data_IF_086772508531
#
_entry.id   IF_086772508531
#
_cell.length_a   1.000
_cell.length_b   1.000
_cell.length_c   1.000
_cell.angle_alpha   90.00
_cell.angle_beta   90.00
_cell.angle_gamma   90.00
#
_symmetry.space_group_name_H-M   'P 1'
#
loop_
_entity.id
_entity.type
_entity.pdbx_description
1 polymer ?
#
# COMPACT_ATOMS: atom_id res chain seq x y z
N UNK A 1 -12.10 32.43 8.86
CA UNK A 1 -11.44 31.99 8.28
C UNK A 1 -11.72 30.80 7.28
N UNK A 2 -12.81 30.58 7.12
CA UNK A 2 -13.22 29.78 5.85
C UNK A 2 -12.93 30.19 4.83
N UNK A 3 -12.85 31.53 4.38
CA UNK A 3 -12.67 32.36 3.30
C UNK A 3 -11.58 32.24 2.62
N UNK A 4 -10.12 32.24 3.13
CA UNK A 4 -9.05 31.67 2.91
C UNK A 4 -8.37 30.10 2.69
N UNK A 5 -9.63 29.29 3.36
CA UNK A 5 -9.71 28.16 3.09
C UNK A 5 -9.99 27.22 1.47
N UNK A 6 -11.09 28.26 0.90
CA UNK A 6 -11.56 27.87 -0.46
C UNK A 6 -10.34 28.57 -1.20
N UNK A 7 -9.68 29.47 -1.39
CA UNK A 7 -8.67 29.97 -1.99
C UNK A 7 -7.61 29.26 -2.07
N UNK A 8 -7.38 28.14 -1.07
CA UNK A 8 -6.10 27.33 -0.98
C UNK A 8 -6.89 26.14 -2.12
N UNK A 9 -7.45 25.47 -1.95
CA UNK A 9 -8.36 24.83 -2.28
C UNK A 9 -8.27 25.17 -4.39
N UNK A 10 -8.63 26.09 -4.21
CA UNK A 10 -8.96 26.70 -6.15
C UNK A 10 -7.24 26.55 -6.37
N UNK A 11 -5.91 27.63 -5.61
CA UNK A 11 -4.47 27.55 -6.27
C UNK A 11 -4.50 25.56 -6.30
N UNK A 12 -4.42 24.80 -5.37
CA UNK A 12 -4.24 23.92 -5.83
C UNK A 12 -4.75 22.89 -6.54
N UNK A 13 -6.11 23.17 -6.93
CA UNK A 13 -6.98 22.89 -8.35
C UNK A 13 -5.90 23.15 -9.51
N UNK A 14 -5.81 24.39 -9.78
CA UNK A 14 -5.48 25.15 -10.60
C UNK A 14 -4.06 24.40 -11.24
N UNK A 15 -2.68 24.19 -10.06
CA UNK A 15 -1.73 23.59 -9.78
C UNK A 15 -1.69 22.29 -10.88
N UNK A 16 -2.90 21.51 -9.99
CA UNK A 16 -2.92 19.98 -10.65
C UNK A 16 -3.54 20.31 -12.23
N UNK A 17 -4.36 21.14 -12.35
CA UNK A 17 -4.53 21.44 -13.83
C UNK A 17 -3.27 21.86 -14.72
N UNK A 18 -2.32 22.57 -14.52
CA UNK A 18 -1.00 22.98 -14.85
C UNK A 18 -0.37 21.96 -14.66
N UNK A 19 -0.14 21.00 -13.94
CA UNK A 19 0.53 19.64 -13.67
C UNK A 19 -0.54 18.67 -15.03
N UNK A 20 -1.35 18.57 -15.14
CA UNK A 20 -1.89 17.75 -16.29
C UNK A 20 -1.74 17.93 -17.42
N UNK A 21 -1.26 19.56 -18.00
CA UNK A 21 -0.76 20.17 -18.87
C UNK A 21 0.43 19.50 -18.97
N UNK A 22 1.67 19.82 -18.45
CA UNK A 22 2.68 19.57 -18.46
C UNK A 22 2.92 18.16 -18.58
N UNK A 23 2.05 17.23 -17.66
CA UNK A 23 2.09 15.90 -18.43
C UNK A 23 1.53 15.39 -19.78
N UNK A 24 0.62 15.70 -20.19
CA UNK A 24 0.03 15.65 -21.62
C UNK A 24 1.25 16.51 -22.70
N UNK A 25 1.91 17.32 -22.85
CA UNK A 25 3.15 17.33 -23.34
C UNK A 25 4.48 16.90 -23.48
N UNK A 26 4.65 16.27 -22.00
CA UNK A 26 5.81 15.55 -21.68
C UNK A 26 5.56 14.06 -22.32
N UNK A 27 4.54 13.54 -22.24
CA UNK A 27 4.09 12.18 -22.85
C UNK A 27 3.21 12.66 -24.40
N UNK A 28 3.53 13.49 -25.00
CA UNK A 28 3.07 13.82 -25.85
C UNK A 28 1.89 13.32 -26.95
N UNK A 29 0.60 13.44 -25.62
CA UNK A 29 -0.94 12.67 -25.31
C UNK A 29 -1.78 13.30 -24.65
N UNK A 30 -2.66 13.90 -25.47
CA UNK A 30 -4.41 14.41 -25.33
C UNK A 30 -4.65 13.51 -24.59
N UNK A 31 -4.56 12.48 -24.38
CA UNK A 31 -4.90 11.28 -23.43
C UNK A 31 -4.84 11.62 -22.37
N UNK A 32 -3.47 11.43 -22.01
CA UNK A 32 -2.66 11.86 -20.47
C UNK A 32 -3.35 12.77 -19.67
N UNK A 33 -3.70 14.00 -20.98
CA UNK A 33 -3.78 15.26 -20.41
C UNK A 33 -5.45 15.09 -19.74
N UNK A 34 -6.35 14.88 -20.27
CA UNK A 34 -7.80 14.11 -20.10
C UNK A 34 -7.85 13.41 -19.27
N UNK A 35 -6.81 12.07 -19.23
CA UNK A 35 -7.10 11.47 -17.87
C UNK A 35 -6.72 11.72 -16.29
N UNK A 36 -5.35 12.33 -16.58
CA UNK A 36 -5.10 12.72 -15.43
C UNK A 36 -6.21 14.27 -14.67
N UNK A 37 -7.42 14.83 -15.36
CA UNK A 37 -7.82 16.08 -15.07
C UNK A 37 -9.00 15.18 -14.64
N UNK A 38 -9.57 13.96 -15.66
CA UNK A 38 -11.12 13.10 -14.60
C UNK A 38 -10.63 12.12 -13.43
N UNK A 39 -9.09 11.89 -13.15
CA UNK A 39 -8.57 11.18 -11.91
C UNK A 39 -8.59 12.23 -10.96
N UNK A 40 -8.18 13.61 -10.86
CA UNK A 40 -8.24 14.64 -10.39
C UNK A 40 -10.05 15.09 -9.62
N UNK A 41 -11.03 15.29 -10.85
CA UNK A 41 -12.30 15.19 -10.25
C UNK A 41 -12.74 13.83 -9.50
N UNK A 42 -12.64 12.87 -10.38
CA UNK A 42 -12.91 11.33 -9.88
C UNK A 42 -12.73 11.51 -8.12
N UNK A 43 -11.53 11.76 -7.93
CA UNK A 43 -10.99 11.45 -6.05
C UNK A 43 -11.22 12.55 -5.50
N UNK A 44 -11.80 13.81 -6.11
CA UNK A 44 -12.58 14.61 -5.33
C UNK A 44 -14.04 14.31 -5.05
N UNK A 45 -14.39 13.63 -6.08
CA UNK A 45 -15.85 13.65 -5.92
C UNK A 45 -15.96 12.34 -5.11
N UNK A 46 -14.90 11.07 -4.78
CA UNK A 46 -15.18 10.30 -3.88
C UNK A 46 -15.07 11.18 -2.37
N UNK A 47 -13.99 11.20 -2.35
CA UNK A 47 -13.50 12.22 -1.02
C UNK A 47 -15.01 13.30 -1.03
N UNK A 48 -15.55 13.93 -1.61
CA UNK A 48 -17.14 14.53 -1.12
C UNK A 48 -17.92 13.55 -0.82
N UNK A 49 -18.19 12.68 -1.24
CA UNK A 49 -19.10 11.86 -0.87
C UNK A 49 -18.94 10.64 0.81
N UNK A 50 -17.26 10.60 1.01
CA UNK A 50 -17.06 10.01 1.99
C UNK A 50 -16.77 11.22 3.25
N UNK A 51 -16.49 12.51 3.01
CA UNK A 51 -16.32 12.83 4.12
C UNK A 51 -17.59 14.28 4.44
N UNK A 52 -18.48 13.96 4.58
CA UNK A 52 -19.73 14.63 5.50
C UNK A 52 -19.53 15.92 5.95
N UNK A 53 -18.44 15.64 6.99
CA UNK A 53 -17.95 17.18 7.91
C UNK A 53 -17.37 18.38 6.75
N UNK A 54 -17.71 19.58 6.73
CA UNK A 54 -16.80 20.14 5.77
C UNK A 54 -15.62 20.53 6.38
N UNK A 55 -15.22 19.89 7.80
CA UNK A 55 -13.74 20.57 7.77
C UNK A 55 -13.09 19.54 7.02
N UNK A 56 -13.73 18.06 7.67
CA UNK A 56 -12.65 17.32 7.53
C UNK A 56 -12.52 16.91 6.02
N UNK A 57 -13.70 17.22 5.21
CA UNK A 57 -13.79 17.08 3.81
C UNK A 57 -12.40 18.47 2.95
N UNK A 58 -12.42 19.08 3.55
CA UNK A 58 -11.89 20.68 3.07
C UNK A 58 -10.20 19.94 3.19
N UNK A 59 -10.01 19.32 4.68
CA UNK A 59 -9.04 18.78 4.70
C UNK A 59 -7.99 17.31 3.68
N UNK A 60 -9.42 16.77 3.69
CA UNK A 60 -8.91 15.62 2.81
C UNK A 60 -8.85 15.79 1.16
N UNK A 61 -9.15 17.21 1.02
CA UNK A 61 -9.13 17.55 -0.49
C UNK A 61 -7.76 18.22 -0.86
N UNK A 62 -6.94 18.86 0.64
CA UNK A 62 -6.13 19.57 0.28
C UNK A 62 -5.07 18.64 0.46
N UNK A 63 -4.58 17.09 1.38
CA UNK A 63 -3.93 16.10 0.90
C UNK A 63 -4.29 15.38 -0.21
N UNK A 64 -5.28 15.20 -0.73
CA UNK A 64 -5.47 14.75 -1.89
C UNK A 64 -4.60 15.17 -2.86
N UNK A 65 -4.68 16.87 -3.18
CA UNK A 65 -4.51 17.38 -4.36
C UNK A 65 -2.76 17.81 -4.32
N UNK A 66 -2.21 17.95 -2.97
CA UNK A 66 -0.99 18.30 -2.46
C UNK A 66 -0.42 16.80 -2.85
N UNK A 67 -0.69 16.18 -2.48
CA UNK A 67 0.40 14.82 -2.74
C UNK A 67 0.13 14.18 -4.27
N UNK A 68 -1.29 14.42 -4.75
CA UNK A 68 -1.30 14.15 -6.26
C UNK A 68 0.07 14.89 -7.32
N UNK A 69 0.03 15.95 -6.94
CA UNK A 69 1.00 16.61 -7.50
C UNK A 69 2.32 16.15 -6.87
N UNK A 70 2.63 16.11 -5.68
CA UNK A 70 4.17 15.58 -5.33
C UNK A 70 4.61 14.26 -6.11
N UNK A 71 3.73 13.53 -5.18
CA UNK A 71 3.61 12.11 -6.06
C UNK A 71 3.71 11.87 -7.64
N UNK A 72 2.99 12.77 -8.22
CA UNK A 72 2.97 12.93 -9.71
C UNK A 72 4.13 13.66 -10.68
N UNK A 73 4.47 14.41 -9.59
CA UNK A 73 6.05 14.88 -9.79
C UNK A 73 6.92 14.20 -9.93
N UNK A 74 7.11 13.54 -8.84
CA UNK A 74 7.76 12.44 -8.81
C UNK A 74 7.79 10.89 -9.24
N UNK A 75 6.76 10.94 -10.21
CA UNK A 75 6.62 9.90 -11.00
C UNK A 75 6.72 9.99 -12.39
N UNK A 76 6.50 11.54 -12.99
CA UNK A 76 7.01 11.87 -14.20
C UNK A 76 8.42 12.18 -14.01
N UNK A 77 9.37 12.59 -13.28
CA UNK A 77 10.74 12.77 -12.78
C UNK A 77 11.39 11.35 -13.30
N UNK A 78 10.91 10.57 -12.62
CA UNK A 78 11.86 9.27 -12.59
C UNK A 78 10.93 8.51 -13.99
N UNK A 79 9.92 8.58 -14.41
CA UNK A 79 9.54 8.44 -15.85
C UNK A 79 10.91 8.71 -16.68
N UNK A 80 10.73 9.77 -16.85
CA UNK A 80 11.70 10.41 -17.83
C UNK A 80 13.09 9.96 -18.06
N UNK A 81 13.76 10.02 -16.83
CA UNK A 81 15.05 9.52 -16.66
C UNK A 81 15.25 7.91 -17.12
N UNK A 82 14.43 7.48 -16.51
CA UNK A 82 14.78 5.93 -16.40
C UNK A 82 14.24 4.94 -17.54
N UNK A 83 12.90 5.87 -18.58
CA UNK A 83 12.09 4.89 -19.35
C UNK A 83 12.35 5.55 -20.68
N UNK A 84 13.19 4.86 -21.37
CA UNK A 84 13.19 5.86 -23.00
C UNK A 84 12.32 4.30 -23.68
N UNK A 85 12.41 3.34 -23.74
CA UNK A 85 11.25 2.69 -24.04
C UNK A 85 10.54 1.73 -23.11
N UNK A 86 8.96 2.03 -22.99
CA UNK A 86 7.90 1.31 -21.83
C UNK A 86 7.89 -0.06 -22.34
N UNK A 87 8.29 -0.95 -23.35
CA UNK A 87 8.58 -2.68 -23.47
C UNK A 87 9.72 -2.98 -23.05
N UNK A 88 10.58 -1.98 -22.68
CA UNK A 88 12.15 -2.84 -22.19
C UNK A 88 12.26 -2.26 -20.80
N UNK A 89 12.42 -0.88 -20.66
CA UNK A 89 12.79 -0.16 -19.66
C UNK A 89 12.04 0.07 -18.46
N UNK A 90 12.47 -0.53 -17.24
CA UNK A 90 12.07 0.30 -15.89
C UNK A 90 12.63 1.59 -15.29
N UNK A 91 11.90 1.86 -14.07
CA UNK A 91 12.10 2.48 -12.71
C UNK A 91 12.65 1.18 -11.60
N UNK A 92 11.56 0.35 -11.63
CA UNK A 92 12.03 -0.56 -10.55
C UNK A 92 11.70 -2.02 -10.71
N UNK A 93 10.13 -2.17 -10.76
CA UNK A 93 9.50 -3.24 -10.66
C UNK A 93 9.46 -4.08 -12.63
N UNK A 94 9.95 -5.38 -12.88
CA UNK A 94 9.92 -5.53 -13.76
C UNK A 94 8.77 -6.17 -14.65
N UNK A 95 7.84 -6.74 -13.79
CA UNK A 95 6.56 -6.55 -13.84
C UNK A 95 6.33 -5.76 -14.61
N UNK A 96 6.40 -4.41 -14.63
CA UNK A 96 5.76 -3.61 -15.02
C UNK A 96 5.92 -3.35 -16.93
N UNK A 97 7.27 -3.81 -17.38
CA UNK A 97 7.35 -4.18 -18.71
C UNK A 97 5.98 -4.92 -18.77
N UNK A 98 5.79 -6.29 -18.28
CA UNK A 98 4.83 -7.27 -18.44
C UNK A 98 3.68 -6.79 -18.87
N UNK A 99 3.27 -6.31 -18.04
CA UNK A 99 1.75 -5.47 -17.53
C UNK A 99 1.96 -4.59 -18.86
N UNK A 100 3.05 -3.38 -19.02
CA UNK A 100 2.28 -2.39 -20.18
C UNK A 100 2.34 -3.25 -21.33
N UNK A 101 3.24 -3.83 -21.65
CA UNK A 101 2.93 -4.99 -23.33
C UNK A 101 1.90 -5.53 -23.19
N UNK A 102 1.37 -6.41 -22.40
CA UNK A 102 0.23 -7.17 -21.98
C UNK A 102 -1.26 -5.88 -22.68
N UNK A 103 -1.19 -5.07 -21.89
CA UNK A 103 -2.19 -4.08 -21.21
C UNK A 103 -2.17 -3.69 -23.06
N UNK A 104 -1.31 -2.86 -23.60
CA UNK A 104 -1.17 -1.93 -25.13
C UNK A 104 -1.57 -2.79 -26.17
N UNK A 105 -1.14 -4.44 -25.93
CA UNK A 105 -1.15 -5.41 -26.99
C UNK A 105 -2.98 -5.33 -27.48
N UNK A 106 -3.54 -5.97 -26.30
CA UNK A 106 -5.01 -6.36 -26.18
C UNK A 106 -5.72 -5.00 -26.29
N UNK A 107 -5.32 -3.66 -25.72
CA UNK A 107 -6.45 -2.59 -25.89
C UNK A 107 -6.44 -2.71 -27.68
N UNK A 108 -5.96 -2.49 -28.48
CA UNK A 108 -6.59 -2.49 -29.95
C UNK A 108 -7.75 -3.31 -30.14
N UNK A 109 -7.78 -4.09 -29.11
CA UNK A 109 -9.69 -5.10 -29.43
C UNK A 109 -10.90 -4.11 -29.76
N UNK A 110 -11.82 -4.61 -30.45
CA UNK A 110 -12.71 -3.83 -31.19
C UNK A 110 -13.80 -2.93 -30.10
N UNK A 111 -13.40 -3.74 -29.35
CA UNK A 111 -14.89 -3.43 -28.30
C UNK A 111 -14.34 -3.99 -26.38
N UNK A 112 -14.57 -3.36 -25.56
CA UNK A 112 -14.34 -3.60 -24.09
C UNK A 112 -14.90 -5.36 -24.08
N UNK A 113 -16.26 -5.55 -24.64
CA UNK A 113 -16.40 -7.15 -24.65
C UNK A 113 -15.43 -8.18 -24.76
N UNK A 114 -15.38 -7.76 -26.07
CA UNK A 114 -13.83 -8.22 -26.64
C UNK A 114 -12.56 -8.65 -25.39
N UNK A 115 -12.15 -7.43 -24.90
CA UNK A 115 -11.33 -7.52 -23.59
C UNK A 115 -11.86 -8.94 -22.83
N UNK A 116 -12.77 -8.44 -22.82
CA UNK A 116 -13.93 -9.11 -21.16
C UNK A 116 -13.55 -10.74 -21.16
N UNK A 117 -13.67 -11.18 -22.60
CA UNK A 117 -13.54 -12.66 -23.50
C UNK A 117 -11.84 -12.94 -23.29
N UNK A 118 -10.92 -12.13 -23.85
CA UNK A 118 -10.04 -12.62 -24.14
C UNK A 118 -9.27 -12.35 -22.70
N UNK A 119 -9.46 -11.58 -21.24
CA UNK A 119 -9.17 -12.26 -20.34
C UNK A 119 -10.02 -13.11 -19.67
N UNK A 120 -10.99 -13.55 -19.71
CA UNK A 120 -11.75 -14.83 -19.38
C UNK A 120 -10.86 -16.30 -19.77
N UNK A 121 -10.26 -15.94 -21.05
CA UNK A 121 -9.48 -17.03 -21.18
C UNK A 121 -8.37 -17.46 -21.01
N UNK A 122 -7.74 -16.04 -20.28
CA UNK A 122 -6.06 -16.20 -20.37
C UNK A 122 -5.77 -17.05 -19.08
N UNK A 123 -4.81 -17.32 -19.32
CA UNK A 123 -4.26 -18.22 -17.73
C UNK A 123 -2.92 -17.65 -17.87
N UNK A 124 -2.30 -16.73 -18.58
CA UNK A 124 -0.92 -15.89 -18.33
C UNK A 124 -1.38 -14.52 -17.34
N UNK A 125 -2.48 -13.92 -17.57
CA UNK A 125 -3.02 -13.07 -16.42
C UNK A 125 -3.31 -13.18 -15.21
N UNK A 126 -3.64 -14.70 -15.42
CA UNK A 126 -4.71 -15.42 -13.97
C UNK A 126 -4.09 -14.82 -12.66
N UNK A 127 -3.27 -14.62 -12.53
CA UNK A 127 -2.81 -13.77 -11.18
C UNK A 127 -2.79 -12.61 -10.85
N UNK A 128 -3.52 -11.95 -11.70
CA UNK A 128 -3.23 -10.44 -12.13
C UNK A 128 -4.97 -9.69 -13.28
N UNK A 129 -5.62 -10.51 -13.16
CA UNK A 129 -6.47 -10.58 -14.25
C UNK A 129 -7.21 -9.42 -14.01
N UNK A 130 -7.79 -8.64 -12.51
CA UNK A 130 -8.73 -7.72 -12.98
C UNK A 130 -7.79 -6.46 -12.79
N UNK A 131 -6.58 -5.96 -12.74
CA UNK A 131 -4.94 -5.23 -12.86
C UNK A 131 -5.01 -4.92 -14.02
N UNK A 132 -4.76 -6.33 -15.04
CA UNK A 132 -5.00 -6.22 -16.81
C UNK A 132 -5.90 -5.84 -16.91
N UNK A 133 -7.35 -6.27 -16.77
CA UNK A 133 -8.99 -6.01 -17.49
C UNK A 133 -8.79 -4.43 -17.21
N UNK A 134 -8.61 -3.51 -16.07
CA UNK A 134 -8.93 -2.52 -15.85
C UNK A 134 -7.93 -1.62 -16.70
N UNK A 135 -6.41 -1.94 -16.50
CA UNK A 135 -5.62 -1.32 -17.45
C UNK A 135 -5.79 -1.31 -18.70
N UNK A 136 -6.36 -2.49 -19.41
CA UNK A 136 -6.48 -2.41 -20.73
C UNK A 136 -8.17 -1.64 -21.04
N UNK A 137 -8.91 -1.22 -20.21
CA UNK A 137 -10.09 -0.77 -20.30
C UNK A 137 -9.51 0.62 -20.65
N UNK A 138 -8.51 1.63 -19.58
CA UNK A 138 -7.80 2.72 -19.33
C UNK A 138 -6.89 2.70 -20.80
N UNK A 139 -6.32 1.99 -21.17
CA UNK A 139 -5.79 1.93 -22.96
C UNK A 139 -6.25 2.00 -23.77
N UNK A 140 -7.88 0.84 -23.76
CA UNK A 140 -8.32 1.23 -24.67
C UNK A 140 -9.07 2.49 -25.37
N UNK A 141 -9.59 3.12 -24.01
CA UNK A 141 -10.30 4.59 -23.63
C UNK A 141 -9.09 5.63 -24.20
N UNK A 142 -7.65 5.36 -23.50
CA UNK A 142 -7.01 6.42 -24.56
C UNK A 142 -6.58 5.94 -25.60
N UNK A 143 -6.59 4.89 -26.36
CA UNK A 143 -6.20 4.51 -28.07
C UNK A 143 -7.07 4.95 -28.63
N UNK A 144 -8.43 5.54 -28.18
CA UNK A 144 -9.65 5.46 -29.14
C UNK A 144 -9.86 7.72 -28.80
N UNK A 145 -9.05 7.63 -28.20
CA UNK A 145 -8.86 9.16 -28.01
C UNK A 145 -7.42 10.32 -28.86
N UNK A 146 -6.49 9.31 -28.37
CA UNK A 146 -4.62 9.24 -28.72
C UNK A 146 -3.92 8.10 -29.06
N UNK A 147 -2.82 8.43 -27.93
CA UNK A 147 -2.18 7.26 -27.68
C UNK A 147 -2.31 6.63 -26.31
N UNK A 148 -1.38 5.17 -25.57
CA UNK A 148 -1.48 4.55 -24.93
C UNK A 148 -0.25 5.11 -24.02
N UNK A 149 -0.18 5.88 -23.31
CA UNK A 149 1.40 6.15 -22.80
C UNK A 149 1.82 5.39 -21.43
N UNK A 150 2.71 5.09 -21.09
CA UNK A 150 3.16 4.82 -19.73
C UNK A 150 2.49 5.85 -18.54
N UNK A 151 3.34 6.80 -19.08
CA UNK A 151 2.63 7.55 -18.58
C UNK A 151 1.32 8.13 -17.62
N UNK A 152 0.30 7.67 -18.77
CA UNK A 152 -0.79 7.77 -18.37
C UNK A 152 -1.29 7.15 -17.62
N UNK A 153 -0.70 5.31 -17.90
CA UNK A 153 -0.86 3.98 -16.88
C UNK A 153 -0.70 4.41 -15.54
N UNK A 154 0.38 5.25 -15.30
CA UNK A 154 1.29 5.39 -14.17
C UNK A 154 0.27 6.74 -13.29
N UNK A 155 -0.74 7.63 -13.96
CA UNK A 155 -1.72 8.45 -12.95
C UNK A 155 -2.73 7.16 -12.34
N UNK A 156 -2.91 6.88 -12.64
CA UNK A 156 -3.63 5.30 -11.84
C UNK A 156 -2.87 5.76 -10.61
N UNK A 157 -1.71 5.35 -10.55
CA UNK A 157 -1.09 4.86 -9.47
C UNK A 157 -1.09 5.88 -8.28
N UNK A 158 -0.74 7.16 -9.17
CA UNK A 158 -0.44 8.62 -8.10
C UNK A 158 -2.00 8.73 -7.72
N UNK A 159 -3.05 8.29 -8.50
CA UNK A 159 -4.72 8.97 -7.94
C UNK A 159 -4.49 7.72 -6.73
N UNK A 160 -4.23 6.34 -7.34
CA UNK A 160 -4.27 5.27 -5.59
C UNK A 160 -3.44 5.39 -4.16
N UNK A 161 -2.69 6.25 -4.63
CA UNK A 161 -1.12 6.33 -3.60
C UNK A 161 -1.83 7.88 -2.94
N UNK A 162 -2.40 9.10 -3.46
CA UNK A 162 -2.91 9.82 -2.74
C UNK A 162 -3.91 9.68 -1.88
N UNK A 163 -4.68 8.66 -2.57
CA UNK A 163 -6.21 8.74 -2.08
C UNK A 163 -5.79 7.95 -0.60
N UNK A 164 -4.83 6.65 -0.73
CA UNK A 164 -4.98 6.27 0.73
C UNK A 164 -4.23 7.08 1.61
N UNK A 165 -3.82 8.58 1.56
CA UNK A 165 -3.84 9.25 2.51
C UNK A 165 -4.96 9.85 2.90
N UNK A 166 -5.83 10.38 2.32
CA UNK A 166 -6.77 10.54 2.36
C UNK A 166 -7.68 9.86 3.31
N UNK A 167 -7.76 8.10 2.81
CA UNK A 167 -8.14 7.14 3.91
C UNK A 167 -7.52 7.31 5.04
N UNK A 168 -6.13 7.58 5.06
CA UNK A 168 -5.33 7.84 6.39
C UNK A 168 -5.60 8.55 7.50
N UNK A 169 -5.64 9.82 7.25
CA UNK A 169 -6.22 11.00 7.28
C UNK A 169 -7.46 10.44 7.90
N UNK A 170 -8.45 10.09 7.41
CA UNK A 170 -10.33 9.70 8.13
C UNK A 170 -9.88 9.37 9.01
N UNK A 171 -8.91 7.88 8.80
CA UNK A 171 -8.71 7.30 9.89
C UNK A 171 -8.78 7.24 11.51
N UNK A 172 -7.17 8.40 11.14
CA UNK A 172 -6.46 9.28 12.41
C UNK A 172 -7.95 10.39 12.61
N UNK A 173 -8.36 10.84 12.43
CA UNK A 173 -9.41 11.96 12.51
C UNK A 173 -10.77 11.55 13.09
N UNK A 174 -10.79 10.13 13.28
CA UNK A 174 -11.59 9.37 13.80
C UNK A 174 -11.44 9.36 16.03
N UNK A 175 -9.91 9.44 15.78
CA UNK A 175 -8.95 9.22 17.52
C UNK A 175 -8.47 10.51 17.23
N UNK A 176 -7.93 11.29 16.92
CA UNK A 176 -7.22 12.24 16.78
C UNK A 176 -7.46 13.43 16.38
N UNK A 177 -7.10 15.13 16.92
CA UNK A 177 -7.65 15.98 16.47
C UNK A 177 -7.64 16.25 14.65
N UNK A 178 -7.94 17.19 14.49
CA UNK A 178 -7.80 17.31 12.68
C UNK A 178 -6.38 18.02 12.38
N UNK A 179 -5.98 18.65 13.51
CA UNK A 179 -4.29 19.08 12.83
C UNK A 179 -3.41 18.06 13.43
N UNK A 180 -2.83 17.22 14.23
CA UNK A 180 -2.45 16.03 14.26
C UNK A 180 -2.89 15.31 13.57
N UNK A 181 -4.06 14.82 12.55
CA UNK A 181 -4.20 14.09 12.19
C UNK A 181 -3.77 14.03 10.59
N UNK A 182 -3.68 15.55 9.94
CA UNK A 182 -3.21 16.28 8.97
C UNK A 182 -1.75 16.34 9.17
N UNK A 183 -0.85 16.72 9.76
CA UNK A 183 0.43 16.51 10.40
C UNK A 183 0.96 14.66 10.10
N UNK A 184 0.01 14.08 11.05
CA UNK A 184 0.84 12.38 10.74
C UNK A 184 0.42 11.92 9.31
N UNK A 185 -0.64 12.24 8.96
CA UNK A 185 -0.48 11.67 7.21
C UNK A 185 0.61 12.28 6.25
N UNK A 186 0.70 13.79 6.54
CA UNK A 186 1.46 14.49 5.68
C UNK A 186 3.39 13.63 6.24
N UNK A 187 3.46 13.53 6.99
CA UNK A 187 4.68 12.67 7.77
C UNK A 187 4.61 11.14 7.34
N UNK A 188 3.76 10.51 6.99
CA UNK A 188 3.34 9.27 6.20
C UNK A 188 3.56 9.66 4.93
N UNK A 189 2.95 10.35 4.77
CA UNK A 189 3.20 10.51 2.65
C UNK A 189 4.39 11.06 2.26
N UNK A 190 5.27 11.14 2.93
CA UNK A 190 6.53 11.68 2.92
C UNK A 190 8.10 10.85 2.67
N UNK A 191 7.71 9.81 4.47
CA UNK A 191 8.53 9.08 4.83
C UNK A 191 8.13 7.56 4.63
N UNK A 192 6.92 7.21 4.07
CA UNK A 192 6.53 5.46 4.08
C UNK A 192 7.31 5.49 2.39
N UNK A 193 6.88 4.18 2.42
CA UNK A 193 6.92 2.79 1.09
C UNK A 193 6.03 3.55 -0.12
N UNK A 194 5.08 4.22 0.66
CA UNK A 194 4.19 4.66 -0.69
C UNK A 194 4.68 5.66 -1.24
N UNK A 195 5.47 6.55 -0.81
CA UNK A 195 6.15 7.57 -1.43
C UNK A 195 6.75 7.32 -2.92
N UNK A 196 7.70 5.61 -2.63
CA UNK A 196 8.41 5.36 -3.58
C UNK A 196 7.99 4.66 -4.39
N UNK A 197 6.42 3.61 -4.43
CA UNK A 197 5.60 3.25 -5.12
C UNK A 197 4.25 4.12 -5.79
N UNK A 198 4.52 5.47 -5.40
CA UNK A 198 3.68 6.31 -6.38
C UNK A 198 3.76 6.10 -7.64
N UNK A 199 5.12 6.05 -7.41
CA UNK A 199 5.91 6.05 -9.15
C UNK A 199 6.56 4.54 -10.13
N UNK A 200 5.70 4.04 -9.82
CA UNK A 200 5.77 2.87 -10.01
C UNK A 200 4.65 1.63 -10.65
N UNK A 201 4.76 1.30 -11.90
CA UNK A 201 3.47 1.03 -12.52
C UNK A 201 3.22 -0.76 -11.91
N UNK A 202 2.28 -0.59 -11.04
CA UNK A 202 2.05 -1.78 -9.99
C UNK A 202 1.01 -1.85 -9.59
N UNK A 203 0.35 -3.00 -9.44
CA UNK A 203 -1.09 -3.51 -8.98
C UNK A 203 -1.53 -3.38 -7.48
N UNK A 204 -0.06 -3.60 -6.08
CA UNK A 204 -0.11 -3.56 -5.00
C UNK A 204 -0.53 -2.31 -4.68
N UNK A 205 -0.58 -1.25 -5.01
CA UNK A 205 -1.03 0.54 -4.75
C UNK A 205 -2.52 0.40 -4.53
N UNK A 206 -3.20 -0.24 -5.48
CA UNK A 206 -4.46 -0.37 -5.69
C UNK A 206 -4.85 -1.27 -4.32
N UNK A 207 -4.43 -2.47 -4.29
CA UNK A 207 -4.90 -3.41 -3.03
C UNK A 207 -4.74 -2.54 -1.99
N UNK A 208 -3.22 -1.66 -1.72
CA UNK A 208 -3.59 -0.96 -0.52
C UNK A 208 -4.69 0.09 -0.30
N UNK A 209 -5.09 0.93 -1.67
CA UNK A 209 -6.77 1.59 -1.72
C UNK A 209 -7.77 0.47 -1.43
N UNK A 210 -7.73 -0.49 -1.71
CA UNK A 210 -8.81 -1.41 -1.36
C UNK A 210 -8.60 -1.73 -0.08
N UNK A 211 -7.80 -1.97 0.50
CA UNK A 211 -7.84 -2.72 2.07
C UNK A 211 -8.21 -0.98 2.56
N UNK A 212 -7.51 -0.34 2.40
CA UNK A 212 -7.66 1.23 2.96
C UNK A 212 -9.19 1.43 3.08
N UNK A 213 -10.24 1.21 2.18
CA UNK A 213 -11.62 1.26 2.00
C UNK A 213 -11.91 0.23 3.03
N UNK A 214 -11.38 -1.18 2.97
CA UNK A 214 -11.96 -1.93 4.47
C UNK A 214 -11.57 -1.16 5.58
N UNK A 215 -10.52 -0.88 6.17
CA UNK A 215 -10.69 -0.22 7.66
C UNK A 215 -11.44 0.76 7.75
N UNK A 216 -11.71 1.26 6.59
CA UNK A 216 -12.77 2.58 6.93
C UNK A 216 -14.12 1.83 7.14
N UNK A 217 -14.93 0.58 6.15
CA UNK A 217 -15.60 0.00 6.58
C UNK A 217 -15.60 -0.65 7.76
N UNK A 218 -14.59 -0.93 8.39
CA UNK A 218 -14.80 -1.65 10.33
C UNK A 218 -14.43 -0.59 11.29
N UNK A 219 -14.26 0.13 10.53
CA UNK A 219 -14.36 1.65 11.37
C UNK A 219 -15.85 2.05 11.95
N UNK A 220 -16.20 2.45 10.63
CA UNK A 220 -18.00 3.32 10.70
C UNK A 220 -18.85 2.04 10.54
N UNK A 221 -19.18 0.99 10.54
CA UNK A 221 -19.90 -0.09 10.50
C UNK A 221 -21.33 0.43 10.10
N UNK A 222 -21.34 0.24 8.58
CA UNK A 222 -22.41 -0.15 7.66
C UNK A 222 -23.67 -0.92 7.84
N UNK A 223 -23.74 -1.77 8.89
CA UNK A 223 -24.76 -2.62 9.53
C UNK A 223 -24.58 -3.96 8.27
N UNK A 224 -25.97 -4.22 8.00
CA UNK A 224 -25.36 -5.56 7.06
C UNK A 224 -25.07 -4.97 5.76
N UNK A 225 -25.56 -3.87 4.80
CA UNK A 225 -24.98 -3.09 3.89
C UNK A 225 -23.50 -3.42 4.09
N UNK A 226 -22.47 -3.34 4.91
CA UNK A 226 -21.41 -3.15 5.25
C UNK A 226 -20.84 -4.76 4.75
N UNK A 227 -21.47 -6.02 4.84
CA UNK A 227 -21.12 -7.53 4.51
C UNK A 227 -21.43 -7.04 2.93
N UNK A 228 -22.09 -7.24 2.17
CA UNK A 228 -21.97 -6.46 1.31
C UNK A 228 -21.45 -5.82 0.36
N UNK A 229 -20.77 -4.60 0.89
CA UNK A 229 -19.46 -4.13 0.23
C UNK A 229 -17.82 -4.79 1.00
N UNK A 230 -17.87 -5.44 2.06
CA UNK A 230 -17.31 -6.20 2.00
C UNK A 230 -16.82 -7.48 1.17
N UNK A 231 -17.73 -8.00 0.82
CA UNK A 231 -17.97 -9.00 -0.19
C UNK A 231 -17.38 -8.68 -1.96
N UNK A 232 -17.68 -7.75 -1.82
CA UNK A 232 -17.25 -6.88 -3.07
C UNK A 232 -15.80 -6.17 -3.12
N UNK A 233 -15.64 -5.81 -2.09
CA UNK A 233 -13.83 -5.13 -1.99
C UNK A 233 -13.30 -6.92 -2.17
N UNK A 234 -13.71 -8.07 -1.34
CA UNK A 234 -12.87 -8.93 -1.63
C UNK A 234 -12.84 -9.94 -2.69
N UNK A 235 -14.08 -9.70 -3.61
CA UNK A 235 -13.53 -10.25 -4.96
C UNK A 235 -12.97 -9.46 -5.77
N UNK A 236 -13.08 -7.88 -5.80
CA UNK A 236 -12.22 -6.86 -6.62
C UNK A 236 -10.61 -7.41 -6.16
N UNK A 237 -10.14 -7.70 -4.86
CA UNK A 237 -9.33 -7.78 -4.35
C UNK A 237 -8.27 -9.07 -4.84
N UNK A 238 -9.25 -9.74 -4.77
CA UNK A 238 -9.02 -11.53 -5.72
C UNK A 238 -8.45 -11.24 -6.92
N UNK A 239 -8.98 -10.41 -7.56
CA UNK A 239 -8.77 -10.31 -9.24
C UNK A 239 -7.82 -9.55 -9.41
N UNK A 240 -7.44 -8.83 -8.76
CA UNK A 240 -6.30 -7.63 -8.73
C UNK A 240 -5.13 -8.61 -8.13
N UNK A 241 -4.91 -9.55 -6.96
CA UNK A 241 -4.12 -10.29 -6.30
C UNK A 241 -4.83 -11.26 -5.74
N UNK A 242 -4.63 -12.63 -6.18
CA UNK A 242 -5.61 -14.27 -5.67
C UNK A 242 -5.05 -14.07 -4.10
N UNK A 243 -3.55 -13.93 -3.77
CA UNK A 243 -3.53 -13.96 -2.33
C UNK A 243 -3.47 -12.80 -1.12
N UNK A 244 -3.66 -11.94 -2.11
CA UNK A 244 -4.70 -10.66 -0.93
C UNK A 244 -5.81 -10.64 -0.84
N UNK A 245 -6.47 -11.31 -1.50
CA UNK A 245 -8.18 -11.68 -1.56
C UNK A 245 -8.36 -12.75 -0.68
N UNK A 246 -7.83 -13.79 -0.77
CA UNK A 246 -7.98 -14.65 -0.22
C UNK A 246 -7.75 -13.93 1.43
N UNK A 247 -6.72 -13.62 1.87
CA UNK A 247 -6.36 -12.64 3.05
C UNK A 247 -7.35 -11.58 3.31
N UNK A 248 -7.72 -11.02 2.55
CA UNK A 248 -9.03 -9.84 2.66
C UNK A 248 -10.37 -10.61 3.43
N UNK A 249 -10.89 -11.80 2.77
CA UNK A 249 -11.66 -12.39 3.88
C UNK A 249 -11.56 -12.58 5.21
N UNK A 250 -9.93 -12.43 6.07
CA UNK A 250 -10.43 -12.17 7.81
C UNK A 250 -10.27 -10.67 7.91
N UNK A 251 -10.75 -9.60 6.64
CA UNK A 251 -11.46 -8.71 7.41
C UNK A 251 -12.61 -8.41 7.14
N UNK A 252 -13.28 -9.16 6.07
CA UNK A 252 -14.56 -9.26 6.03
C UNK A 252 -15.05 -10.39 7.68
N UNK A 253 -14.83 -11.43 7.91
CA UNK A 253 -14.28 -12.04 9.29
C UNK A 253 -14.46 -11.19 9.99
N UNK A 254 -13.53 -10.07 10.24
CA UNK A 254 -13.01 -8.79 11.57
C UNK A 254 -14.08 -8.21 11.61
N UNK A 255 -14.87 -7.67 9.93
CA UNK A 255 -16.24 -6.89 10.09
C UNK A 255 -17.40 -7.90 10.84
N UNK A 256 -17.85 -8.99 10.25
CA UNK A 256 -18.71 -9.79 10.48
C UNK A 256 -18.71 -10.14 12.14
N UNK A 257 -17.53 -10.12 12.46
CA UNK A 257 -17.37 -10.42 14.40
C UNK A 257 -17.34 -9.55 15.35
N UNK A 258 -17.09 -7.93 14.13
CA UNK A 258 -17.75 -6.58 15.43
C UNK A 258 -18.88 -6.57 15.75
N UNK A 259 -19.53 -6.59 14.31
CA UNK A 259 -21.07 -6.47 13.84
C UNK A 259 -22.16 -7.50 14.51
N UNK A 260 -21.63 -8.85 15.05
CA UNK A 260 -22.21 -9.82 15.60
C UNK A 260 -21.96 -9.40 17.40
N UNK A 261 -20.50 -9.14 17.23
CA UNK A 261 -20.48 -8.78 19.03
C UNK A 261 -20.75 -7.68 19.79
N UNK A 262 -21.81 -6.34 18.42
CA UNK A 262 -22.22 -5.56 19.76
C UNK A 262 -23.19 -5.82 20.09
N UNK A 263 -22.62 -4.66 21.18
CA UNK A 263 -24.20 -5.23 22.36
C UNK A 263 -25.60 -4.73 22.63
N UNK A 264 -25.96 -4.59 20.66
CA UNK A 264 -27.45 -4.62 21.11
C UNK A 264 -27.48 -5.62 20.18
N UNK A 265 -26.86 -6.49 19.51
CA UNK A 265 -27.32 -7.45 18.89
C UNK A 265 -26.83 -8.98 19.52
N UNK A 266 -27.75 -9.78 20.91
CA UNK A 266 -27.26 -10.43 21.63
C UNK A 266 -27.53 -11.87 21.41
N UNK A 267 -28.54 -11.80 20.21
CA UNK A 267 -28.92 -12.99 19.72
C UNK A 267 -27.95 -13.62 18.70
N UNK A 268 -26.90 -12.70 18.31
CA UNK A 268 -25.92 -13.16 17.27
C UNK A 268 -24.68 -13.37 18.26
N UNK A 269 -24.01 -13.41 19.40
CA UNK A 269 -23.12 -13.50 20.24
C UNK A 269 -22.91 -15.00 20.63
N UNK A 270 -23.21 -16.04 20.13
CA UNK A 270 -23.24 -17.40 20.47
C UNK A 270 -22.40 -17.96 18.91
N UNK A 271 -22.11 -17.08 18.08
CA UNK A 271 -21.63 -17.58 16.81
C UNK A 271 -19.74 -16.48 16.56
N UNK A 272 -19.76 -16.14 17.92
CA UNK A 272 -18.00 -15.59 18.45
C UNK A 272 -17.10 -16.34 18.20
N UNK A 273 -16.98 -17.59 18.67
CA UNK A 273 -15.94 -18.66 18.64
C UNK A 273 -15.72 -19.02 17.26
N UNK A 274 -16.84 -19.86 16.38
CA UNK A 274 -16.53 -20.10 15.02
C UNK A 274 -16.38 -18.78 14.11
N UNK A 275 -16.54 -17.59 14.13
CA UNK A 275 -16.50 -16.25 13.10
C UNK A 275 -14.49 -15.92 13.57
N UNK A 276 -14.18 -16.63 14.89
CA UNK A 276 -12.69 -16.01 15.35
C UNK A 276 -11.99 -17.01 14.89
N UNK A 277 -12.23 -18.74 15.28
CA UNK A 277 -11.37 -19.66 14.53
C UNK A 277 -11.76 -19.52 12.81
N UNK A 278 -12.67 -19.12 12.08
CA UNK A 278 -12.47 -18.55 10.86
C UNK A 278 -11.66 -17.35 10.24
N UNK A 279 -11.05 -16.44 10.98
CA UNK A 279 -10.45 -15.41 10.96
C UNK A 279 -9.06 -15.69 10.76
N UNK A 280 -9.06 -16.65 11.14
CA UNK A 280 -7.49 -17.62 11.55
C UNK A 280 -7.39 -18.53 10.22
N UNK A 281 -7.92 -19.19 9.55
CA UNK A 281 -8.18 -19.75 8.21
C UNK A 281 -7.49 -19.08 7.10
N UNK A 282 -8.26 -18.07 6.76
CA UNK A 282 -7.33 -17.23 5.91
C UNK A 282 -6.34 -16.80 6.05
N UNK A 283 -5.71 -16.55 7.10
CA UNK A 283 -4.07 -16.43 7.36
C UNK A 283 -3.14 -17.29 7.06
N UNK A 284 -4.13 -18.60 7.63
CA UNK A 284 -3.22 -19.96 6.98
C UNK A 284 -3.39 -20.55 6.09
N UNK A 285 -4.54 -20.46 5.05
CA UNK A 285 -4.33 -20.31 3.55
C UNK A 285 -3.61 -19.96 2.76
N UNK A 286 -2.79 -18.49 3.10
CA UNK A 286 -2.15 -17.28 2.59
C UNK A 286 -1.05 -18.10 2.99
N UNK A 287 -0.41 -18.50 4.01
CA UNK A 287 0.53 -19.75 3.86
C UNK A 287 1.25 -20.56 3.17
N UNK A 288 -0.24 -21.48 3.53
CA UNK A 288 -0.50 -22.63 2.53
C UNK A 288 0.32 -22.55 0.97
N UNK A 289 -0.82 -21.74 0.87
CA UNK A 289 -1.07 -21.23 -0.90
C UNK A 289 0.54 -20.37 -1.43
N UNK A 290 1.10 -19.72 -0.66
CA UNK A 290 2.97 -19.33 -0.52
C UNK A 290 3.33 -20.47 -0.94
N UNK A 291 2.92 -21.54 0.05
CA UNK A 291 3.62 -22.21 0.63
C UNK A 291 3.80 -23.59 -0.70
N UNK A 292 2.41 -23.36 -1.50
CA UNK A 292 2.57 -24.27 -2.77
C UNK A 292 3.31 -24.15 -3.77
N UNK A 293 2.79 -22.48 -3.91
CA UNK A 293 3.37 -21.88 -5.13
C UNK A 293 5.16 -21.66 -4.75
N UNK A 294 5.91 -22.06 -3.49
CA UNK A 294 7.12 -22.37 -3.07
C UNK A 294 7.36 -23.33 -3.47
N UNK A 295 6.79 -24.66 -3.39
CA UNK A 295 6.86 -26.16 -3.83
C UNK A 295 7.04 -26.27 -5.40
N UNK A 296 6.56 -24.87 -5.88
CA UNK A 296 6.43 -25.14 -7.57
C UNK A 296 7.78 -23.59 -7.91
N UNK A 297 7.74 -22.96 -6.80
CA UNK A 297 8.94 -22.29 -6.62
C UNK A 297 10.35 -23.11 -6.53
N UNK A 298 10.41 -24.09 -5.72
CA UNK A 298 11.09 -24.83 -5.29
C UNK A 298 12.01 -25.45 -6.57
N UNK A 299 11.44 -26.08 -7.26
CA UNK A 299 11.75 -26.48 -8.71
C UNK A 299 12.16 -25.21 -9.50
N UNK A 300 11.77 -24.23 -9.50
CA UNK A 300 12.14 -23.13 -9.80
C UNK A 300 13.52 -22.08 -8.86
N UNK A 301 13.82 -22.68 -7.81
CA UNK A 301 14.41 -22.58 -6.54
C UNK A 301 15.92 -22.29 -6.88
N UNK A 302 15.84 -23.40 -6.97
CA UNK A 302 17.55 -23.76 -7.34
C UNK A 302 18.02 -23.33 -8.15
N UNK A 303 17.02 -22.89 -9.39
CA UNK A 303 17.70 -21.66 -10.27
C UNK A 303 17.94 -19.58 -9.38
N UNK A 304 16.75 -19.71 -8.55
CA UNK A 304 16.87 -18.48 -8.04
C UNK A 304 18.09 -18.72 -7.29
N UNK A 305 18.28 -19.55 -6.37
CA UNK A 305 19.30 -20.14 -5.51
C UNK A 305 20.81 -19.92 -6.20
N UNK A 306 20.91 -20.47 -7.67
CA UNK A 306 22.02 -19.49 -8.13
C UNK A 306 21.83 -18.54 -8.26
N UNK A 307 20.71 -17.52 -8.82
CA UNK A 307 20.63 -16.27 -9.28
C UNK A 307 20.93 -15.59 -7.69
N UNK A 308 20.02 -15.72 -6.53
CA UNK A 308 20.51 -14.79 -5.74
C UNK A 308 22.48 -15.22 -5.28
N UNK A 309 22.39 -16.49 -5.22
CA UNK A 309 24.36 -16.41 -5.10
C UNK A 309 25.53 -15.78 -5.65
N UNK A 310 24.53 -15.83 -7.24
CA UNK A 310 25.41 -15.42 -8.11
C UNK A 310 25.51 -13.28 -7.94
N UNK A 311 24.30 -13.47 -7.69
CA UNK A 311 24.47 -11.84 -7.48
C UNK A 311 24.36 -10.80 -6.32
N UNK A 312 24.79 -12.15 -5.16
CA UNK A 312 25.25 -11.70 -4.28
C UNK A 312 26.06 -12.33 -3.14
N UNK A 313 27.18 -12.18 -3.31
CA UNK A 313 28.39 -12.64 -2.61
C UNK A 313 28.06 -13.57 -1.30
N UNK A 314 28.28 -15.45 -1.25
CA UNK A 314 28.53 -15.87 -0.23
C UNK A 314 28.25 -15.17 1.34
N UNK A 315 27.09 -15.28 1.55
CA UNK A 315 26.43 -15.02 3.12
C UNK A 315 25.33 -14.13 3.18
N UNK A 316 24.53 -13.35 2.51
CA UNK A 316 24.28 -12.59 2.88
C UNK A 316 22.86 -13.14 4.44
N UNK A 317 23.00 -11.74 5.70
CA UNK A 317 22.45 -12.12 6.68
C UNK A 317 20.67 -12.38 6.32
N UNK A 318 20.30 -12.16 5.34
CA UNK A 318 18.92 -13.13 4.91
C UNK A 318 18.84 -14.38 4.47
N UNK A 319 19.70 -14.72 4.00
CA UNK A 319 19.61 -16.48 3.80
C UNK A 319 19.88 -17.20 4.89
N UNK A 320 20.82 -16.42 6.01
CA UNK A 320 20.74 -16.73 6.93
C UNK A 320 19.56 -17.18 7.69
N UNK A 321 18.57 -16.14 7.42
CA UNK A 321 17.18 -15.68 8.58
C UNK A 321 16.65 -17.47 7.82
N UNK A 322 16.97 -17.82 6.58
CA UNK A 322 15.97 -18.76 5.96
C UNK A 322 16.13 -20.07 6.65
N UNK A 323 17.38 -20.23 6.86
CA UNK A 323 17.82 -21.37 7.47
C UNK A 323 17.04 -21.85 9.20
N UNK A 324 16.15 -20.66 9.89
CA UNK A 324 15.75 -20.99 11.13
C UNK A 324 14.54 -22.25 11.06
N UNK A 325 14.09 -22.54 12.10
CA UNK A 325 13.35 -23.62 12.21
C UNK A 325 11.67 -23.16 12.21
N UNK A 326 10.91 -23.73 11.67
CA UNK A 326 9.26 -22.99 11.08
C UNK A 326 9.08 -22.70 12.05
N UNK A 327 8.53 -21.52 12.07
CA UNK A 327 7.35 -20.33 12.73
C UNK A 327 8.61 -19.27 13.44
N UNK A 328 10.09 -19.64 13.63
CA UNK A 328 11.53 -18.21 14.07
C UNK A 328 11.30 -18.05 13.28
N UNK A 329 11.75 -19.13 11.57
CA UNK A 329 11.72 -18.18 10.35
C UNK A 329 11.07 -17.04 9.85
N UNK A 330 9.32 -17.22 10.28
CA UNK A 330 8.43 -16.31 9.57
C UNK A 330 8.71 -14.70 10.13
N UNK A 331 8.95 -15.29 11.97
CA UNK A 331 8.83 -13.74 13.00
C UNK A 331 10.25 -13.36 12.35
N UNK A 332 11.39 -14.13 11.86
CA UNK A 332 12.88 -12.83 12.17
C UNK A 332 12.64 -12.60 10.22
N UNK A 333 12.37 -13.55 9.71
CA UNK A 333 11.79 -13.02 8.13
C UNK A 333 10.66 -11.56 8.27
N UNK A 334 9.86 -12.41 8.74
CA UNK A 334 8.50 -10.74 9.24
C UNK A 334 9.25 -9.72 9.80
N UNK A 335 10.29 -9.65 10.58
CA UNK A 335 10.52 -8.34 11.26
C UNK A 335 11.60 -8.02 10.76
N UNK A 336 12.55 -8.33 9.86
CA UNK A 336 13.86 -8.58 9.32
C UNK A 336 13.21 -7.46 7.51
N UNK A 337 12.09 -7.77 7.15
CA UNK A 337 11.16 -7.25 5.63
C UNK A 337 10.82 -6.00 6.28
N UNK A 338 10.58 -5.60 7.82
CA UNK A 338 9.89 -4.18 8.02
C UNK A 338 11.71 -3.07 7.42
N UNK A 339 13.05 -3.73 7.74
CA UNK A 339 13.92 -3.26 7.85
C UNK A 339 14.62 -2.97 6.38
N UNK A 340 13.81 -3.21 5.29
CA UNK A 340 14.30 -3.26 3.65
C UNK A 340 14.06 -2.27 3.32
N UNK A 341 15.29 -2.00 2.53
CA UNK A 341 16.23 -2.27 2.25
C UNK A 341 17.31 -2.16 3.72
N UNK A 342 18.21 -3.17 4.05
CA UNK A 342 18.78 -3.20 5.12
C UNK A 342 20.29 -3.66 4.25
N UNK A 343 22.08 -2.86 4.91
CA UNK A 343 21.70 -1.45 5.65
C UNK A 343 20.55 -0.36 4.36
N UNK A 344 19.80 0.47 4.88
CA UNK A 344 19.23 1.91 4.16
C UNK A 344 20.02 1.94 2.87
N UNK A 345 21.62 2.63 2.81
CA UNK A 345 22.07 2.81 1.46
C UNK A 345 22.48 1.50 0.57
N UNK A 346 22.06 0.44 0.55
CA UNK A 346 22.47 -0.54 -0.17
C UNK A 346 21.88 -0.23 -1.28
N UNK A 347 20.65 0.39 -1.58
CA UNK A 347 19.76 0.90 -2.69
C UNK A 347 21.06 2.24 -3.66
N UNK A 348 21.97 2.94 -2.96
CA UNK A 348 21.92 3.76 -3.26
C UNK A 348 22.81 4.13 -4.18
N UNK A 349 23.67 3.05 -4.70
CA UNK A 349 24.71 2.53 -5.20
C UNK A 349 24.07 2.18 -6.81
N UNK A 350 22.71 1.76 -6.80
CA UNK A 350 21.90 1.09 -8.31
C UNK A 350 21.64 2.57 -8.75
N UNK A 351 20.66 3.70 -7.77
CA UNK A 351 19.94 4.76 -8.16
C UNK A 351 19.69 6.02 -7.05
N UNK A 352 19.98 6.68 -7.16
CA UNK A 352 19.57 8.03 -5.90
C UNK A 352 17.90 8.19 -6.42
N UNK A 353 17.52 7.97 -7.06
CA UNK A 353 15.81 7.87 -6.98
C UNK A 353 15.60 6.64 -6.20
N UNK A 354 16.23 5.93 -5.54
CA UNK A 354 15.78 4.91 -4.40
C UNK A 354 16.26 5.50 -2.90
N UNK A 355 16.58 6.74 -2.92
CA UNK A 355 16.23 7.47 -1.89
C UNK A 355 14.91 7.66 -0.59
N UNK A 356 14.19 8.05 -1.37
CA UNK A 356 12.87 7.33 -0.77
C UNK A 356 12.15 6.26 -0.45
N UNK A 357 12.76 5.05 -0.74
CA UNK A 357 12.57 3.87 -0.47
C UNK A 357 13.85 3.43 0.88
N UNK A 358 14.65 4.13 0.74
CA UNK A 358 16.00 3.86 1.61
C UNK A 358 15.58 4.63 3.02
N UNK A 359 14.88 6.00 3.19
CA UNK A 359 14.35 7.30 3.83
C UNK A 359 12.98 5.89 4.65
N UNK A 360 11.89 5.21 3.89
CA UNK A 360 11.34 4.43 4.01
C UNK A 360 11.27 3.23 4.81
N UNK A 361 12.59 2.94 4.78
CA UNK A 361 13.25 1.55 5.10
C UNK A 361 13.74 1.96 6.76
N UNK A 362 14.43 3.28 7.07
CA UNK A 362 15.10 3.95 8.66
C UNK A 362 13.38 4.32 9.25
N UNK A 363 12.83 4.92 8.49
CA UNK A 363 11.20 5.14 9.24
C UNK A 363 10.43 4.26 10.07
N UNK A 364 10.51 3.25 8.97
CA UNK A 364 9.64 1.92 9.44
C UNK A 364 9.97 1.20 10.83
N UNK A 365 11.71 1.07 11.02
CA UNK A 365 12.41 0.73 11.95
C UNK A 365 11.74 1.51 13.33
N UNK A 366 11.74 3.08 13.27
CA UNK A 366 11.66 3.47 14.43
C UNK A 366 10.20 3.93 14.36
N UNK A 367 9.31 3.79 13.64
CA UNK A 367 7.83 3.12 13.59
C UNK A 367 7.62 1.74 14.69
N UNK A 368 8.36 0.82 14.16
CA UNK A 368 8.02 -0.33 15.34
C UNK A 368 8.36 -0.35 16.57
N UNK A 369 9.83 0.32 16.67
CA UNK A 369 10.24 0.78 17.96
C UNK A 369 9.65 1.44 18.74
N UNK A 370 8.54 2.83 18.59
CA UNK A 370 8.24 3.00 19.03
C UNK A 370 7.03 2.50 19.42
N UNK A 371 6.07 1.98 18.75
CA UNK A 371 5.04 1.09 19.00
C UNK A 371 5.25 -0.37 20.04
N UNK A 372 6.49 -1.05 19.44
CA UNK A 372 6.76 -2.43 20.58
C UNK A 372 6.88 -1.89 22.46
N UNK A 373 7.60 -0.27 22.37
CA UNK A 373 8.17 0.63 23.38
C UNK A 373 6.82 0.71 24.24
N UNK A 374 6.02 1.38 23.22
CA UNK A 374 4.41 2.07 24.07
C UNK A 374 3.28 1.15 24.49
N UNK A 375 3.47 -0.32 23.31
CA UNK A 375 2.40 -1.67 23.83
C UNK A 375 3.43 -2.54 24.54
N UNK A 376 4.63 -2.91 25.20
CA UNK A 376 5.11 -3.83 25.31
C UNK A 376 5.74 -3.25 26.71
N UNK A 377 6.72 -2.39 26.61
CA UNK A 377 7.27 -1.99 27.71
C UNK A 377 6.82 -0.82 28.55
N UNK A 378 6.03 0.02 27.92
CA UNK A 378 5.68 1.13 28.79
C UNK A 378 4.36 1.15 28.28
N UNK A 379 3.26 -0.02 28.40
CA UNK A 379 2.09 -0.12 27.89
C UNK A 379 0.92 1.63 28.53
N UNK A 380 1.01 2.48 27.10
CA UNK A 380 0.72 3.73 27.14
C UNK A 380 -0.31 3.95 25.41
N UNK A 381 -0.40 3.12 25.04
CA UNK A 381 -1.05 3.73 23.63
C UNK A 381 -2.25 3.33 23.55
N UNK A 382 -2.97 4.61 23.83
CA UNK A 382 -4.49 4.69 24.34
C UNK A 382 -5.50 4.32 22.88
N UNK A 383 -4.82 3.52 22.06
CA UNK A 383 -5.39 3.14 20.90
C UNK A 383 -5.73 1.76 20.45
N UNK A 384 -5.04 1.10 22.07
CA UNK A 384 -5.02 -0.18 21.77
C UNK A 384 -6.68 -0.77 23.36
N UNK A 385 -6.99 0.26 22.81
CA UNK A 385 -8.29 0.19 24.11
C UNK A 385 -9.61 0.02 23.19
N UNK A 386 -9.34 0.51 21.75
CA UNK A 386 -10.18 0.31 20.73
C UNK A 386 -10.09 -0.91 20.08
N UNK A 387 -11.48 -1.96 19.94
CA UNK A 387 -11.75 -2.65 19.77
C UNK A 387 -11.02 -3.28 18.38
N UNK A 388 -11.35 -2.28 17.50
CA UNK A 388 -11.35 -2.47 15.79
C UNK A 388 -9.92 -2.00 15.37
N UNK A 389 -9.47 -1.30 16.60
CA UNK A 389 -7.50 -1.31 15.99
C UNK A 389 -7.10 -2.09 16.00
N UNK A 390 -7.49 -2.76 17.40
CA UNK A 390 -6.58 -3.94 18.08
C UNK A 390 -6.88 -5.10 16.66
N UNK A 391 -8.36 -5.38 16.41
CA UNK A 391 -8.09 -6.38 15.39
C UNK A 391 -7.91 -5.95 14.07
N UNK A 392 -7.77 -4.79 13.67
CA UNK A 392 -7.23 -4.47 12.73
C UNK A 392 -5.69 -4.62 12.44
N UNK A 393 -4.72 -4.20 13.65
CA UNK A 393 -3.45 -4.38 13.79
C UNK A 393 -2.95 -5.59 14.11
N UNK A 394 -3.46 -6.70 15.22
CA UNK A 394 -3.40 -8.08 14.66
C UNK A 394 -3.95 -8.46 13.12
N UNK A 395 -4.45 -8.35 12.51
CA UNK A 395 -4.47 -8.65 11.33
C UNK A 395 -3.44 -8.30 10.25
N UNK A 396 -3.05 -6.76 10.37
CA UNK A 396 -1.91 -6.51 10.05
C UNK A 396 -0.38 -6.94 10.14
N UNK A 397 -0.25 -7.51 11.63
CA UNK A 397 0.58 -8.50 11.78
C UNK A 397 0.69 -9.62 11.26
N UNK A 398 -0.36 -10.28 11.28
CA UNK A 398 -0.42 -11.31 10.43
C UNK A 398 0.08 -11.80 9.31
N UNK A 399 -0.68 -10.50 8.34
CA UNK A 399 0.13 -10.04 7.12
C UNK A 399 1.60 -10.32 6.92
N UNK A 400 2.40 -9.22 7.50
CA UNK A 400 3.42 -8.91 7.49
C UNK A 400 4.25 -10.83 7.86
N UNK A 401 3.92 -10.99 9.22
CA UNK A 401 4.50 -12.76 9.44
C UNK A 401 3.98 -13.49 8.17
N UNK A 402 2.77 -13.68 7.65
CA UNK A 402 2.76 -14.47 6.55
C UNK A 402 3.52 -14.26 5.24
N UNK A 403 3.51 -13.04 4.86
CA UNK A 403 4.54 -12.15 3.64
C UNK A 403 6.10 -13.02 3.82
N UNK A 404 6.31 -14.09 5.33
CA UNK A 404 7.80 -13.63 5.28
C UNK A 404 8.48 -15.13 4.46
N UNK A 405 7.01 -15.76 3.40
CA UNK A 405 7.53 -16.81 2.58
C UNK A 405 8.33 -15.57 1.18
N UNK A 406 7.97 -14.48 0.85
CA UNK A 406 8.55 -13.38 0.11
C UNK A 406 8.60 -12.19 1.21
N UNK A 407 9.76 -11.43 1.08
CA UNK A 407 10.06 -10.76 2.01
C UNK A 407 10.43 -9.25 1.09
N UNK A 408 8.71 -9.48 0.65
CA UNK A 408 8.93 -8.07 -0.28
C UNK A 408 8.16 -6.51 0.52
N UNK A 409 8.69 -5.78 0.43
CA UNK A 409 7.91 -4.78 0.49
C UNK A 409 6.77 -3.87 -0.15
N UNK A 410 6.82 -4.56 -1.03
CA UNK A 410 5.56 -4.28 -2.02
C UNK A 410 3.99 -5.19 -1.72
N UNK A 411 4.58 -5.84 -1.16
CA UNK A 411 3.24 -7.30 -0.27
C UNK A 411 2.55 -6.67 0.53
N UNK A 412 3.22 -5.96 1.57
CA UNK A 412 2.76 -5.60 3.04
C UNK A 412 2.62 -4.37 3.10
N UNK A 413 2.54 -3.11 2.09
CA UNK A 413 2.60 -2.05 2.05
C UNK A 413 1.20 -1.92 2.41
N UNK A 414 0.09 -2.35 1.96
CA UNK A 414 -1.22 -2.48 1.91
C UNK A 414 -2.06 -2.44 2.87
N UNK A 415 -0.69 -2.58 4.47
CA UNK A 415 -1.65 -2.79 5.98
C UNK A 415 -0.76 -1.59 6.82
N UNK A 416 0.13 -1.08 6.16
CA UNK A 416 0.89 0.21 6.84
C UNK A 416 0.31 1.42 7.30
N UNK A 417 -0.98 1.91 6.73
CA UNK A 417 -1.74 3.21 7.30
C UNK A 417 -2.52 2.62 8.79
N UNK A 418 -3.16 1.10 8.60
CA UNK A 418 -3.47 0.78 10.15
C UNK A 418 -2.19 0.23 10.91
N UNK A 419 -0.77 -0.15 11.20
CA UNK A 419 -0.12 0.09 11.80
C UNK A 419 0.49 1.73 12.08
N UNK A 420 0.67 2.50 11.05
CA UNK A 420 0.63 4.01 11.32
C UNK A 420 -0.58 5.02 12.41
N UNK A 421 -1.21 3.87 12.05
CA UNK A 421 -2.37 4.70 13.06
C UNK A 421 -2.32 4.23 14.73
N UNK A 422 -1.34 2.78 15.06
CA UNK A 422 -1.54 2.09 16.29
C UNK A 422 0.08 3.38 16.34
N UNK A 423 0.94 3.05 15.42
CA UNK A 423 2.58 4.29 15.85
C UNK A 423 1.75 5.75 16.28
N UNK A 424 0.85 6.58 15.79
CA UNK A 424 0.29 7.98 15.90
C UNK A 424 -0.36 7.94 17.31
N UNK A 425 -0.93 6.71 18.06
CA UNK A 425 -1.66 6.71 19.63
C UNK A 425 -0.45 6.49 20.52
N UNK A 426 0.75 6.08 19.80
CA UNK A 426 2.00 5.54 21.07
C UNK A 426 2.55 6.83 21.06
N UNK A 427 3.19 7.35 20.11
CA UNK A 427 3.71 8.75 20.02
C UNK A 427 3.65 10.03 20.79
N UNK A 428 1.70 9.80 20.22
CA UNK A 428 1.10 10.90 20.96
C UNK A 428 1.34 11.04 22.59
N UNK A 429 1.09 9.43 23.20
CA UNK A 429 0.52 9.56 24.72
C UNK A 429 2.10 10.30 25.50
N UNK A 430 3.54 10.01 24.72
CA UNK A 430 4.10 10.12 25.54
C UNK A 430 4.04 12.08 25.31
N UNK A 431 5.29 12.57 26.47
CA UNK A 431 5.80 13.69 26.34
C UNK A 431 6.75 14.03 25.36
N UNK A 432 6.79 15.06 24.96
CA UNK A 432 7.36 15.85 23.91
C UNK A 432 9.36 15.37 23.72
N UNK A 433 9.57 15.57 25.09
CA UNK A 433 11.16 15.44 25.36
C UNK A 433 10.94 13.19 25.09
N UNK A 434 10.64 13.19 25.64
CA UNK A 434 10.36 11.39 25.26
C UNK A 434 10.19 11.25 23.96
N UNK A 435 9.70 11.84 23.09
CA UNK A 435 9.29 11.57 21.53
C UNK A 435 10.27 11.12 21.25
N UNK A 436 11.52 12.54 21.14
CA UNK A 436 12.65 13.04 20.62
C UNK A 436 13.68 11.66 21.04
N UNK A 437 13.62 11.88 22.44
CA UNK A 437 14.68 10.71 22.98
C UNK A 437 14.41 9.01 22.76
N UNK A 438 13.04 8.89 22.37
CA UNK A 438 12.81 7.21 21.73
C UNK A 438 13.16 7.35 20.49
N UNK A 439 12.65 8.20 19.65
CA UNK A 439 13.36 8.65 17.52
C UNK A 439 14.45 8.11 17.95
N UNK A 440 15.70 8.91 19.03
CA UNK A 440 17.22 9.28 18.50
C UNK A 440 17.57 7.99 19.15
N UNK A 441 17.31 6.94 20.02
CA UNK A 441 17.45 5.93 20.51
C UNK A 441 17.24 4.63 19.50
N UNK A 442 15.99 4.94 19.16
CA UNK A 442 15.74 3.94 17.64
C UNK A 442 16.89 4.19 16.72
N UNK A 443 17.21 5.65 16.45
CA UNK A 443 17.83 5.53 15.21
C UNK A 443 19.24 4.90 15.85
N UNK A 444 19.96 5.28 17.06
CA UNK A 444 21.12 4.67 17.41
C UNK A 444 21.10 3.43 17.26
N UNK A 445 20.00 2.62 17.50
CA UNK A 445 19.93 1.40 17.98
C UNK A 445 20.64 0.45 16.34
N UNK A 446 19.46 1.29 15.15
CA UNK A 446 19.41 0.69 13.78
C UNK A 446 20.77 1.15 13.37
N UNK A 447 21.54 2.22 13.54
CA UNK A 447 23.14 2.53 13.08
C UNK A 447 24.00 1.37 13.75
N UNK A 448 23.69 1.39 15.28
CA UNK A 448 24.53 0.01 15.83
C UNK A 448 24.29 -1.52 15.13
N UNK A 449 23.09 -1.81 14.55
CA UNK A 449 22.51 -3.05 13.46
C UNK A 449 23.38 -2.91 12.45
N UNK A 450 23.84 -1.72 11.64
CA UNK A 450 24.02 -1.67 10.46
C UNK A 450 25.90 -1.71 11.08
N UNK A 451 26.10 -1.04 11.72
CA UNK A 451 27.93 -1.32 12.25
C UNK A 451 27.92 -2.83 12.56
N UNK A 452 27.40 -3.76 13.18
CA UNK A 452 27.45 -5.20 13.23
C UNK A 452 27.35 -6.09 12.19
N UNK A 453 26.42 -5.67 11.31
CA UNK A 453 26.73 -6.36 9.84
C UNK A 453 27.72 -5.95 9.17
N UNK A 454 28.41 -4.65 8.98
CA UNK A 454 29.25 -4.27 8.69
C UNK A 454 30.33 -4.97 9.09
N UNK A 455 30.58 -5.13 10.31
CA UNK A 455 32.01 -6.22 11.26
C UNK A 455 31.87 -7.74 10.75
N UNK A 456 30.58 -7.91 10.40
CA UNK A 456 30.11 -9.79 10.82
C UNK A 456 30.39 -10.21 8.95
N UNK A 457 30.33 -9.12 7.78
CA UNK A 457 30.58 -9.15 6.75
C UNK A 457 32.08 -8.89 6.49
#
# INVERSE_FOLDING_TARGET
>A
MMRNRSAHINILCLLNFVFAGVAGIVSVSLATFLFNVLLVLFGMGCIHLMAKDAVKRQSSYTIFLSFFLVYGTYMMITNELFVQDPFKDIFYAKDSVTFYTYVDKVSGAGSIGEIGTYYRNDFFANDWKGFAYFSTVVAFIAKSIDINSLLLQKLQIVACSSAILVILYNLLANYITDEYSVRMTVIYGFLSYNFFYSAIYLRDVHIGLFFGLYFLLIIFRKGFAGIFYGLLLTVVIFFFRPEHGYFSVSFLFAYIYLLVTDKNNVTANKFKIPILIMLALPALTQIAVLQEGLNTIQNTSDSYRDFSSSSAGLGSFGSMLLRLPFGVRHIAVGLFSQTLPFPFYSVWEENLFFIPWSVAAVFWFVVWVVIIYTSLVKPRNPFFQFKELNILFAIAILLILGASANADTRRIMSVYPVVFVMFSGGILSLAKAKRKQLVARGLLFYFTLIFAYALIK
#
